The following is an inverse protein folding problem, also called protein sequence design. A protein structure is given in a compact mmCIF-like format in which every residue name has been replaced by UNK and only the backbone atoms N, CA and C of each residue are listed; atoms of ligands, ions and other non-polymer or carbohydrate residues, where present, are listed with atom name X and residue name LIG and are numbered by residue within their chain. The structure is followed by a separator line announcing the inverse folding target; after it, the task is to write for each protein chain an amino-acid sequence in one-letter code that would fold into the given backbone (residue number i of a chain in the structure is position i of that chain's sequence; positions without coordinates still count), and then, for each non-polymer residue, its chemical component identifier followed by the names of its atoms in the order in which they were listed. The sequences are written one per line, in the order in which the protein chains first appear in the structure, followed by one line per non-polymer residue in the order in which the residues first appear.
data_IF_217367271681
#
_entry.id   IF_217367271681
#
_cell.length_a   1.000
_cell.length_b   1.000
_cell.length_c   1.000
_cell.angle_alpha   90.00
_cell.angle_beta   90.00
_cell.angle_gamma   90.00
#
_symmetry.space_group_name_H-M   'P 1'
#
loop_
_entity.id
_entity.type
_entity.pdbx_description
1 polymer ?
#
# COMPACT_ATOMS: atom_id res chain seq x y z
N UNK A 1 -0.94 4.65 0.32
CA UNK A 1 -1.39 5.59 1.24
C UNK A 1 -0.53 5.69 2.94
N UNK A 2 0.24 6.69 3.25
CA UNK A 2 0.89 6.31 4.63
C UNK A 2 -0.18 6.49 5.80
N UNK A 3 -0.10 5.50 6.72
CA UNK A 3 -0.79 5.74 7.77
C UNK A 3 -0.05 5.50 9.50
N UNK A 4 -0.56 6.03 9.91
CA UNK A 4 0.26 6.29 11.52
C UNK A 4 -0.50 5.39 12.57
N UNK A 5 -0.14 4.64 13.29
CA UNK A 5 -0.39 3.63 14.15
C UNK A 5 0.09 4.49 16.33
N UNK A 6 0.03 5.18 16.36
CA UNK A 6 0.81 5.80 17.60
C UNK A 6 2.09 5.55 17.87
N UNK A 7 3.13 4.20 16.99
CA UNK A 7 4.47 4.42 16.67
C UNK A 7 5.46 4.34 16.10
N UNK A 8 4.28 3.89 15.10
CA UNK A 8 5.03 3.32 13.43
C UNK A 8 4.34 3.66 12.33
N UNK A 9 5.00 3.85 11.16
CA UNK A 9 4.57 4.47 10.14
C UNK A 9 4.73 3.23 8.92
N UNK A 10 3.15 2.85 8.50
CA UNK A 10 3.33 2.21 7.28
C UNK A 10 3.00 2.74 6.35
N UNK A 11 3.58 2.56 5.17
CA UNK A 11 2.97 2.34 3.59
C UNK A 11 2.42 1.46 2.99
N UNK A 12 0.96 1.69 2.96
CA UNK A 12 -0.03 0.86 1.92
C UNK A 12 0.25 1.24 0.57
N UNK A 13 0.73 0.28 -0.15
CA UNK A 13 0.67 -0.16 -1.83
C UNK A 13 0.35 -1.74 -2.52
N UNK A 14 0.32 -1.73 -3.22
CA UNK A 14 0.06 -2.46 -4.55
C UNK A 14 1.58 -3.42 -4.31
N UNK A 15 1.12 -4.74 -4.56
CA UNK A 15 2.36 -5.61 -4.57
C UNK A 15 2.27 -6.30 -5.62
N UNK A 16 3.08 -5.95 -6.20
CA UNK A 16 3.58 -6.80 -7.40
C UNK A 16 4.04 -8.67 -7.26
N UNK A 17 4.89 -8.81 -6.47
CA UNK A 17 4.98 -9.99 -6.22
C UNK A 17 3.70 -11.24 -5.50
N UNK A 18 2.80 -10.16 -5.19
CA UNK A 18 1.45 -10.72 -4.16
C UNK A 18 0.16 -10.59 -5.15
N UNK A 19 0.47 -9.79 -5.80
CA UNK A 19 -0.66 -9.24 -6.57
C UNK A 19 -1.87 -8.76 -5.69
N UNK A 20 -1.49 -8.47 -4.78
CA UNK A 20 -2.18 -7.79 -3.71
C UNK A 20 -1.56 -6.65 -2.70
N UNK A 21 -2.52 -5.90 -1.98
CA UNK A 21 -2.05 -4.78 -0.93
C UNK A 21 -1.35 -5.36 0.05
N UNK A 22 -0.57 -4.81 0.67
CA UNK A 22 0.37 -4.46 1.64
C UNK A 22 0.92 -3.67 2.31
N UNK A 23 0.89 -3.87 3.66
CA UNK A 23 1.60 -2.69 4.55
C UNK A 23 2.65 -3.04 4.65
N UNK A 24 3.56 -1.38 4.33
CA UNK A 24 5.36 -1.61 4.49
C UNK A 24 5.42 -1.22 5.67
N UNK A 25 6.15 -1.73 6.56
CA UNK A 25 6.59 -1.01 7.86
C UNK A 25 7.54 0.19 7.74
N UNK A 26 7.75 1.74 7.78
CA UNK A 26 8.79 2.66 6.87
C UNK A 26 10.20 1.80 7.94
N UNK A 27 10.11 1.65 8.98
CA UNK A 27 10.73 1.95 9.81
C UNK A 27 11.82 0.44 9.45
N UNK A 28 11.55 -0.24 8.53
CA UNK A 28 12.00 -1.58 8.46
C UNK A 28 12.49 -1.40 6.59
N UNK A 29 12.44 -0.48 5.89
CA UNK A 29 12.87 -0.62 4.45
C UNK A 29 14.03 -0.19 4.74
N UNK A 30 15.12 -0.97 4.22
CA UNK A 30 16.63 -0.91 4.12
C UNK A 30 16.99 -0.33 2.91
N UNK A 31 16.22 0.03 2.03
CA UNK A 31 16.76 0.57 0.77
C UNK A 31 15.07 0.61 -0.33
N UNK A 32 15.29 2.07 -0.87
CA UNK A 32 14.14 1.61 -1.99
C UNK A 32 14.80 2.29 -3.03
N UNK A 33 14.16 1.81 -4.47
CA UNK A 33 14.55 2.14 -5.72
C UNK A 33 13.37 2.62 -6.81
N UNK A 34 13.61 3.74 -7.48
CA UNK A 34 12.68 3.98 -8.10
C UNK A 34 13.21 3.29 -9.42
N UNK A 35 11.82 2.50 -10.11
CA UNK A 35 12.23 2.03 -11.06
C UNK A 35 11.42 2.91 -12.46
N UNK A 36 11.68 2.99 -13.91
CA UNK A 36 11.52 3.81 -15.16
C UNK A 36 9.88 2.60 -15.37
N UNK A 37 9.64 1.52 -14.68
CA UNK A 37 8.72 1.23 -15.36
C UNK A 37 7.20 1.23 -14.58
N UNK A 38 6.14 1.55 -15.25
CA UNK A 38 4.58 2.20 -14.24
C UNK A 38 4.13 0.64 -14.29
N UNK A 39 3.38 0.54 -12.82
CA UNK A 39 2.70 -0.14 -12.61
C UNK A 39 0.98 0.65 -13.66
N UNK A 40 0.16 -0.94 -14.13
CA UNK A 40 -1.31 -0.75 -14.25
C UNK A 40 -2.32 -0.44 -13.05
N UNK A 41 -2.28 1.01 -12.67
CA UNK A 41 -3.40 1.40 -11.93
C UNK A 41 -4.63 1.05 -12.68
N UNK A 42 -5.64 0.92 -11.79
CA UNK A 42 -7.05 0.51 -11.59
C UNK A 42 -8.23 0.91 -10.92
N UNK A 43 -9.08 0.92 -10.58
CA UNK A 43 -9.73 0.88 -9.84
C UNK A 43 -10.15 0.17 -8.60
N UNK A 44 -9.95 -1.44 -9.18
CA UNK A 44 -9.73 -2.09 -8.06
C UNK A 44 -7.88 -2.59 -7.85
N UNK A 45 -7.31 -1.29 -8.23
CA UNK A 45 -5.50 -1.04 -7.62
C UNK A 45 -5.40 0.25 -7.39
N UNK A 46 -6.27 0.25 -6.52
CA UNK A 46 -6.20 2.05 -6.02
C UNK A 46 -6.28 2.31 -4.41
N UNK A 47 -5.79 3.18 -3.91
CA UNK A 47 -5.69 3.60 -2.28
C UNK A 47 -6.75 3.52 -2.18
N UNK A 48 -8.21 4.32 -2.94
CA UNK A 48 -9.77 4.45 -2.35
C UNK A 48 -9.97 2.99 -2.49
N UNK A 49 -10.20 1.82 -3.25
CA UNK A 49 -10.22 0.86 -3.17
C UNK A 49 -9.72 -0.26 -1.90
N UNK A 50 -8.22 0.10 -1.56
CA UNK A 50 -7.82 -0.53 -0.42
C UNK A 50 -8.96 -0.12 0.75
N UNK A 51 -9.10 0.83 0.76
CA UNK A 51 -9.56 1.85 2.01
C UNK A 51 -10.84 1.08 2.28
N UNK A 52 -11.86 1.33 0.87
CA UNK A 52 -13.36 0.68 0.87
C UNK A 52 -13.34 -1.17 0.83
N UNK A 53 -11.96 -1.62 1.45
CA UNK A 53 -12.44 -3.48 1.91
C UNK A 53 -12.22 -3.10 2.94
N UNK A 54 -11.90 -2.18 3.96
CA UNK A 54 -11.73 -1.72 5.60
C UNK A 54 -12.61 -1.33 5.89
N UNK A 55 -13.42 -0.28 5.08
CA UNK A 55 -15.12 0.18 5.47
C UNK A 55 -15.56 -0.84 5.70
N UNK A 56 -16.17 -1.35 7.24
CA UNK A 56 -17.29 -1.99 7.51
C UNK A 56 -18.52 -1.68 6.54
N UNK A 57 -19.12 -3.23 5.76
CA UNK A 57 -20.60 -3.13 5.85
C UNK A 57 -20.84 -2.89 7.40
N UNK A 58 -21.32 -2.17 8.03
CA UNK A 58 -21.72 -1.86 9.02
C UNK A 58 -23.60 -2.25 8.93
#
# INVERSE_FOLDING_TARGET
GQFFWGKVWTLVAWCELRDDYRQFRLDRIQALRMHDEEFQSAETKSLKHYIAQYESKD
#
